data_IF_737425469731
#
_entry.id   IF_737425469731
#
_cell.length_a   1.000
_cell.length_b   1.000
_cell.length_c   1.000
_cell.angle_alpha   90.00
_cell.angle_beta   90.00
_cell.angle_gamma   90.00
#
_symmetry.space_group_name_H-M   'P 1'
#
loop_
_entity.id
_entity.type
_entity.pdbx_description
1 polymer ?
#
# COMPACT_ATOMS: atom_id res chain seq x y z
N UNK A 1 1.06 3.96 41.47
CA UNK A 1 1.73 3.78 40.58
C UNK A 1 0.45 3.15 39.73
N UNK A 2 -0.99 3.44 39.71
CA UNK A 2 -1.81 2.84 38.79
C UNK A 2 -2.13 3.50 37.25
N UNK A 3 -1.59 4.43 37.08
CA UNK A 3 -1.68 5.45 35.94
C UNK A 3 -0.92 5.43 34.49
N UNK A 4 0.11 4.70 34.77
CA UNK A 4 1.01 4.43 33.19
C UNK A 4 0.79 3.46 32.89
N UNK A 5 0.36 2.51 33.19
CA UNK A 5 -0.32 1.22 32.37
C UNK A 5 -0.86 1.95 31.18
N UNK A 6 -2.37 1.98 31.65
CA UNK A 6 -3.16 2.97 30.52
C UNK A 6 -2.31 3.80 29.51
N UNK A 7 -1.46 4.81 29.53
CA UNK A 7 -0.68 5.18 28.57
C UNK A 7 0.45 4.42 27.91
N UNK A 8 1.09 3.38 28.64
CA UNK A 8 1.93 2.76 27.76
C UNK A 8 0.92 2.14 26.72
N UNK A 9 -0.23 1.40 27.11
CA UNK A 9 -1.18 1.02 26.01
C UNK A 9 -1.38 1.60 24.90
N UNK A 10 -2.07 3.02 25.54
CA UNK A 10 -2.36 3.63 24.41
C UNK A 10 -1.40 4.40 23.32
N UNK A 11 0.00 4.11 23.67
CA UNK A 11 0.76 4.62 23.47
C UNK A 11 1.59 3.68 22.00
N UNK A 12 1.38 2.13 22.29
CA UNK A 12 1.20 0.90 21.44
C UNK A 12 0.95 1.02 20.41
N UNK A 13 -1.17 0.93 20.87
CA UNK A 13 -1.97 1.45 19.88
C UNK A 13 -1.97 2.14 18.63
N UNK A 14 -1.26 3.73 19.74
CA UNK A 14 -1.31 4.51 18.64
C UNK A 14 0.26 4.52 17.95
N UNK A 15 1.08 4.09 17.78
CA UNK A 15 2.36 3.69 17.04
C UNK A 15 1.92 2.73 16.14
N UNK A 16 0.94 1.88 16.46
CA UNK A 16 0.54 0.82 15.55
C UNK A 16 -0.22 1.31 14.69
N UNK A 17 -0.79 2.03 14.88
CA UNK A 17 -2.30 2.79 13.74
C UNK A 17 -1.77 3.60 13.09
N UNK A 18 -0.44 4.11 13.40
CA UNK A 18 0.41 4.78 12.61
C UNK A 18 1.25 4.12 12.08
N UNK A 19 1.34 3.36 11.86
CA UNK A 19 2.33 1.92 10.98
C UNK A 19 1.23 1.59 10.28
N UNK A 20 0.34 0.91 10.27
CA UNK A 20 -0.60 0.29 9.48
C UNK A 20 -1.25 0.85 8.90
N UNK A 21 -1.56 2.29 9.10
CA UNK A 21 -1.95 3.40 8.42
C UNK A 21 -1.44 4.17 7.08
N UNK A 22 -0.14 4.32 7.86
CA UNK A 22 1.05 4.65 6.51
C UNK A 22 1.50 3.94 5.98
N UNK A 23 1.42 1.96 5.98
CA UNK A 23 1.55 1.29 5.47
C UNK A 23 0.11 0.94 4.22
N UNK A 24 -1.01 1.23 4.65
CA UNK A 24 -1.94 1.66 3.86
C UNK A 24 -2.29 2.30 3.07
N UNK A 25 -2.21 3.79 3.64
CA UNK A 25 -1.68 4.43 2.25
C UNK A 25 -0.36 4.52 1.51
N UNK A 26 0.74 3.67 1.93
CA UNK A 26 1.48 3.76 0.90
C UNK A 26 0.75 2.66 -0.65
N UNK A 27 0.05 1.87 -0.23
CA UNK A 27 0.09 0.59 -0.58
C UNK A 27 -1.25 1.16 -1.50
N UNK A 28 -2.08 1.98 -1.17
CA UNK A 28 -3.15 2.69 -1.84
C UNK A 28 -2.20 3.64 -2.98
N UNK A 29 -1.24 4.32 -2.81
CA UNK A 29 -1.26 4.98 -3.84
C UNK A 29 -0.31 4.65 -4.59
N UNK A 30 0.03 3.19 -4.45
CA UNK A 30 0.57 2.40 -4.98
C UNK A 30 0.43 1.68 -6.28
N UNK A 31 -1.09 1.04 -5.50
CA UNK A 31 -2.35 0.59 -6.35
C UNK A 31 -2.89 1.20 -7.53
N UNK A 32 -2.90 2.67 -7.28
CA UNK A 32 -3.40 3.81 -7.89
C UNK A 32 -2.50 4.06 -8.80
N UNK A 33 -1.36 3.93 -9.15
CA UNK A 33 -0.55 4.18 -10.17
C UNK A 33 0.22 2.70 -11.11
N UNK A 34 -0.30 1.54 -10.37
CA UNK A 34 -0.69 0.70 -10.83
C UNK A 34 -1.99 0.32 -12.03
N UNK A 35 -2.93 0.68 -11.08
CA UNK A 35 -3.86 0.50 -12.01
C UNK A 35 -4.02 1.10 -13.51
N UNK A 36 -3.44 3.01 -13.17
CA UNK A 36 -3.29 3.38 -14.41
C UNK A 36 -2.70 3.02 -15.35
N UNK A 37 -1.25 2.75 -14.88
CA UNK A 37 -0.40 2.07 -15.71
C UNK A 37 -0.82 0.91 -16.46
N UNK A 38 -1.62 0.07 -15.96
CA UNK A 38 -2.14 -0.88 -16.78
C UNK A 38 -3.10 -0.59 -17.75
N UNK A 39 -4.10 0.13 -17.32
CA UNK A 39 -5.05 0.95 -18.09
C UNK A 39 -4.41 1.44 -19.51
N UNK A 40 -3.18 2.03 -19.29
CA UNK A 40 -2.50 2.63 -20.41
C UNK A 40 -1.97 1.69 -21.58
N UNK A 41 -1.32 0.42 -20.89
CA UNK A 41 -0.68 -0.30 -21.71
C UNK A 41 -2.05 -1.40 -21.84
N UNK A 42 -2.99 -1.59 -21.75
CA UNK A 42 -3.87 -2.43 -22.55
C UNK A 42 -4.19 -1.60 -23.68
N UNK A 43 -4.75 -0.39 -22.83
CA UNK A 43 -4.86 1.18 -24.62
C UNK A 43 -3.66 0.63 -25.61
N UNK A 44 -2.51 0.85 -25.16
CA UNK A 44 -1.52 0.86 -26.08
C UNK A 44 -1.28 -0.25 -26.94
N UNK A 45 -1.39 -1.50 -26.33
CA UNK A 45 -1.28 -2.95 -27.12
C UNK A 45 -2.39 -2.72 -28.44
N UNK A 46 -3.76 -2.83 -27.51
CA UNK A 46 -4.97 -2.12 -29.00
C UNK A 46 -4.59 -1.45 -29.58
N UNK A 47 -4.05 -0.18 -29.61
CA UNK A 47 -3.54 1.08 -30.51
C UNK A 47 -2.78 0.50 -31.35
N UNK A 48 -1.52 -0.37 -31.34
CA UNK A 48 -0.33 -1.03 -31.63
C UNK A 48 -0.90 -1.96 -32.84
N UNK A 49 -1.71 -2.95 -32.06
CA UNK A 49 -2.33 -3.69 -32.93
C UNK A 49 -2.98 -3.08 -34.00
N UNK A 50 -3.77 -2.15 -34.04
CA UNK A 50 -4.47 -1.47 -35.27
C UNK A 50 -3.57 -0.66 -35.88
N UNK A 51 -2.64 0.03 -35.54
CA UNK A 51 -1.93 0.57 -36.29
C UNK A 51 -0.70 -0.48 -37.18
N UNK A 52 -0.31 -1.28 -36.42
CA UNK A 52 0.11 -2.69 -37.59
C UNK A 52 -0.98 -2.85 -38.12
N UNK A 53 -2.24 -2.88 -38.07
CA UNK A 53 -3.26 -3.23 -39.25
C UNK A 53 -3.22 -2.57 -40.56
N UNK A 54 -3.12 -1.04 -40.09
CA UNK A 54 -3.12 0.02 -41.03
C UNK A 54 -1.83 0.10 -41.73
N UNK A 55 -0.74 -0.20 -41.19
CA UNK A 55 0.62 -0.20 -42.27
C UNK A 55 0.50 -0.96 -42.64
N UNK A 56 0.11 -2.20 -42.59
CA UNK A 56 0.19 -3.69 -43.23
C UNK A 56 -0.32 -3.60 -44.62
N UNK A 57 -1.81 -2.81 -44.59
CA UNK A 57 -2.48 -2.41 -45.31
C UNK A 57 -1.78 -1.29 -46.41
N UNK A 58 -1.52 -0.26 -45.70
CA UNK A 58 -0.84 0.69 -46.55
C UNK A 58 0.71 0.16 -47.25
N UNK A 59 1.38 -0.73 -47.18
CA UNK A 59 2.55 -1.32 -46.87
C UNK A 59 2.35 -2.15 -48.80
N UNK A 60 0.82 -2.55 -48.92
CA UNK A 60 0.28 -2.99 -49.72
C UNK A 60 -0.12 -2.14 -50.99
N UNK A 61 -0.12 -1.10 -50.92
CA UNK A 61 -0.48 0.06 -51.75
C UNK A 61 -1.69 0.78 -51.52
N UNK A 62 -2.42 0.87 -50.24
CA UNK A 62 -3.62 1.21 -50.03
C UNK A 62 -3.34 2.45 -49.54
N UNK A 63 -4.21 3.74 -49.92
CA UNK A 63 -4.45 5.13 -49.32
C UNK A 63 -4.70 4.89 -47.75
N UNK A 64 -4.34 5.80 -46.90
CA UNK A 64 -4.65 5.91 -45.60
C UNK A 64 -6.30 6.34 -45.23
N UNK A 65 -6.83 7.00 -46.32
CA UNK A 65 -8.25 7.45 -46.34
C UNK A 65 -9.21 6.32 -47.27
N UNK A 66 -8.29 5.32 -47.64
CA UNK A 66 -9.05 4.19 -48.54
C UNK A 66 -8.75 2.52 -47.93
N UNK A 67 -8.86 2.59 -46.56
CA UNK A 67 -8.91 1.20 -45.74
C UNK A 67 -9.77 0.39 -45.96
N UNK A 68 -10.46 -0.09 -46.79
CA UNK A 68 -12.01 -0.84 -46.59
C UNK A 68 -12.11 -1.87 -45.88
N UNK A 69 -11.41 -2.26 -45.56
CA UNK A 69 -11.39 -3.73 -44.06
C UNK A 69 -11.03 -2.95 -42.93
N UNK A 70 -10.71 -1.85 -42.62
CA UNK A 70 -10.44 -0.88 -41.32
C UNK A 70 -11.55 -0.73 -40.31
N UNK A 71 -12.70 -0.70 -40.97
CA UNK A 71 -14.00 -0.50 -40.20
C UNK A 71 -14.80 -1.42 -39.35
N UNK A 72 -14.09 -2.57 -40.24
CA UNK A 72 -14.38 -4.13 -39.51
C UNK A 72 -13.37 -4.19 -38.91
N UNK A 73 -12.31 -4.31 -38.79
CA UNK A 73 -10.97 -4.17 -38.06
C UNK A 73 -11.34 -3.34 -36.41
N UNK A 74 -12.06 -2.16 -36.92
CA UNK A 74 -12.35 -1.25 -35.48
C UNK A 74 -13.50 -1.65 -34.48
N UNK A 75 -14.58 -2.36 -35.34
CA UNK A 75 -15.42 -2.18 -34.71
C UNK A 75 -15.29 -3.86 -33.66
N UNK A 76 -14.16 -4.68 -34.62
CA UNK A 76 -13.74 -6.19 -33.31
C UNK A 76 -13.38 -5.75 -31.95
N UNK A 77 -12.20 -5.05 -32.34
CA UNK A 77 -11.12 -4.65 -31.14
C UNK A 77 -12.19 -3.56 -30.48
N UNK A 78 -12.92 -2.77 -30.85
CA UNK A 78 -13.74 -2.20 -30.07
C UNK A 78 -14.92 -3.33 -28.77
N UNK A 79 -15.43 -4.11 -29.90
CA UNK A 79 -16.03 -5.40 -29.38
C UNK A 79 -15.48 -6.21 -27.74
N UNK A 80 -14.29 -6.50 -28.35
CA UNK A 80 -12.99 -6.79 -27.29
C UNK A 80 -13.44 -6.79 -25.96
N UNK A 81 -13.10 -5.25 -26.04
CA UNK A 81 -12.86 -4.50 -24.52
C UNK A 81 -13.96 -3.46 -24.61
N UNK A 82 -14.74 -3.99 -23.17
CA UNK A 82 -15.67 -3.08 -22.82
C UNK A 82 -15.21 -1.73 -22.19
N UNK A 83 -14.32 -1.71 -21.93
CA UNK A 83 -13.97 -0.37 -21.65
C UNK A 83 -13.24 0.76 -22.47
N UNK A 84 -13.36 0.44 -24.18
CA UNK A 84 -13.35 1.12 -25.37
C UNK A 84 -14.72 1.26 -25.46
N UNK A 85 -15.07 2.98 -25.57
CA UNK A 85 -16.69 3.46 -26.23
C UNK A 85 -16.22 3.44 -27.74
N UNK A 86 -15.33 4.01 -27.95
CA UNK A 86 -15.59 4.44 -29.35
C UNK A 86 -14.03 4.09 -30.02
N UNK A 87 -13.27 4.18 -31.52
CA UNK A 87 -12.15 4.10 -31.79
C UNK A 87 -12.08 4.93 -32.75
N UNK A 88 -11.73 5.78 -32.82
CA UNK A 88 -11.10 7.14 -33.98
C UNK A 88 -10.29 7.32 -34.90
N UNK A 89 -10.14 7.08 -36.11
CA UNK A 89 -8.60 7.25 -36.69
C UNK A 89 -8.94 8.54 -37.25
N UNK A 90 -8.15 9.83 -37.47
CA UNK A 90 -8.86 11.20 -37.97
C UNK A 90 -7.11 11.67 -38.45
N UNK A 91 -7.24 12.41 -39.39
CA UNK A 91 -5.97 12.87 -39.95
C UNK A 91 -5.24 13.87 -39.52
N UNK A 92 -3.69 14.78 -39.49
CA UNK A 92 -3.13 15.41 -38.88
C UNK A 92 -3.72 17.06 -38.79
N UNK A 93 -5.07 17.31 -39.07
CA UNK A 93 -6.08 18.55 -39.10
C UNK A 93 -7.53 17.88 -38.39
N UNK A 94 -7.41 16.54 -37.98
CA UNK A 94 -8.00 16.22 -36.62
C UNK A 94 -10.00 16.33 -37.26
N UNK A 95 -9.38 15.59 -39.10
CA UNK A 95 -10.59 15.45 -39.53
C UNK A 95 -11.06 13.70 -39.65
N UNK A 96 -12.04 13.46 -39.03
CA UNK A 96 -12.15 12.13 -38.79
C UNK A 96 -12.50 11.17 -40.54
N UNK A 97 -11.64 10.15 -40.40
CA UNK A 97 -11.45 9.00 -41.74
C UNK A 97 -12.24 8.08 -41.06
N UNK A 98 -12.26 7.46 -40.14
CA UNK A 98 -13.09 6.48 -39.89
C UNK A 98 -13.63 6.21 -38.26
N UNK A 99 -14.40 5.98 -37.78
CA UNK A 99 -15.03 5.84 -36.49
C UNK A 99 -15.65 5.04 -36.39
N UNK A 100 -16.05 4.29 -35.23
CA UNK A 100 -16.89 3.52 -34.40
C UNK A 100 -18.12 3.95 -33.81
N UNK A 101 -18.31 5.01 -33.39
CA UNK A 101 -18.90 6.17 -33.02
C UNK A 101 -19.88 6.74 -33.84
N UNK A 102 -20.93 6.45 -34.93
CA UNK A 102 -21.60 6.88 -35.78
C UNK A 102 -21.91 8.52 -35.91
N UNK A 103 -22.46 8.81 -34.27
CA UNK A 103 -22.37 9.70 -34.16
C UNK A 103 -21.56 11.15 -34.26
N UNK A 104 -20.56 10.41 -33.80
CA UNK A 104 -19.04 11.47 -33.89
C UNK A 104 -18.04 11.32 -35.28
N UNK A 105 -18.41 10.12 -36.27
CA UNK A 105 -18.37 10.30 -37.59
C UNK A 105 -18.19 11.67 -38.62
N UNK A 106 -19.30 12.47 -37.90
CA UNK A 106 -19.43 13.71 -38.67
C UNK A 106 -18.54 15.05 -38.32
N UNK A 107 -18.30 14.82 -36.97
CA UNK A 107 -17.59 16.00 -36.56
C UNK A 107 -16.00 15.81 -36.09
N UNK A 108 -15.42 16.97 -36.29
CA UNK A 108 -13.82 16.86 -36.09
C UNK A 108 -13.56 16.82 -34.60
N UNK A 109 -12.45 15.52 -34.15
CA UNK A 109 -12.50 15.57 -33.07
C UNK A 109 -12.01 16.27 -32.00
N UNK A 110 -12.39 16.34 -30.67
CA UNK A 110 -12.00 17.52 -29.79
C UNK A 110 -10.10 18.01 -30.44
N UNK A 111 -10.29 19.17 -29.97
CA UNK A 111 -9.16 19.83 -30.24
C UNK A 111 -7.77 19.35 -29.08
N UNK A 112 -8.05 19.25 -27.83
CA UNK A 112 -7.53 18.64 -27.33
C UNK A 112 -7.10 17.26 -26.82
N UNK A 113 -7.29 16.44 -28.38
CA UNK A 113 -6.82 15.06 -28.74
C UNK A 113 -5.66 15.17 -29.82
N UNK A 114 -6.18 16.38 -30.44
CA UNK A 114 -5.24 16.76 -31.76
C UNK A 114 -3.80 17.51 -31.24
N UNK A 115 -4.45 18.48 -30.07
CA UNK A 115 -2.88 18.76 -29.29
C UNK A 115 -2.07 17.95 -28.56
N UNK A 116 -3.08 17.07 -27.74
CA UNK A 116 -2.45 15.81 -27.34
C UNK A 116 -1.29 14.97 -28.07
N UNK A 117 -1.99 14.40 -29.19
CA UNK A 117 -1.52 13.80 -30.33
C UNK A 117 0.24 14.97 -30.96
N UNK A 118 -0.68 16.00 -31.24
CA UNK A 118 0.62 16.51 -31.88
C UNK A 118 2.20 16.89 -31.05
N UNK A 119 1.43 17.16 -29.60
CA UNK A 119 2.94 17.27 -28.90
C UNK A 119 3.40 15.90 -27.77
N UNK A 120 3.12 14.72 -28.69
CA UNK A 120 3.19 13.59 -27.73
C UNK A 120 4.85 13.47 -28.22
N UNK A 121 5.98 13.26 -27.01
CA UNK A 121 7.31 12.99 -27.29
C UNK A 121 7.78 11.90 -27.75
N UNK A 122 6.49 10.94 -27.71
CA UNK A 122 6.36 9.53 -28.17
C UNK A 122 5.64 9.00 -28.96
N UNK A 123 5.42 7.26 -29.59
CA UNK A 123 4.37 7.09 -30.27
C UNK A 123 2.94 7.36 -29.53
N UNK A 124 3.04 7.17 -28.11
CA UNK A 124 1.57 7.18 -27.99
C UNK A 124 1.05 8.96 -26.88
N UNK A 125 0.07 9.10 -26.89
CA UNK A 125 -0.28 10.61 -26.50
C UNK A 125 -1.79 9.95 -25.45
N UNK A 126 -2.10 10.76 -24.25
CA UNK A 126 -2.94 10.78 -23.33
C UNK A 126 -4.15 12.06 -23.29
N UNK A 127 -5.01 11.66 -23.17
CA UNK A 127 -6.04 12.57 -22.53
C UNK A 127 -6.88 12.24 -21.47
N UNK A 128 -7.15 13.13 -20.51
CA UNK A 128 -8.36 13.29 -19.46
C UNK A 128 -8.97 13.93 -19.25
N UNK A 129 -10.53 13.72 -19.78
CA UNK A 129 -11.06 14.91 -19.94
C UNK A 129 -12.95 14.36 -19.84
N UNK A 130 -13.01 13.71 -18.88
CA UNK A 130 -14.20 13.13 -18.92
C UNK A 130 -15.08 12.12 -19.30
N UNK A 131 -15.95 12.52 -20.35
CA UNK A 131 -16.49 11.74 -21.57
C UNK A 131 -15.73 11.55 -22.56
N UNK A 132 -14.49 12.27 -23.15
CA UNK A 132 -13.88 12.94 -24.10
C UNK A 132 -12.19 12.34 -23.42
N UNK A 133 -11.98 11.66 -22.23
CA UNK A 133 -10.83 10.99 -22.67
C UNK A 133 -10.27 9.71 -23.48
N UNK A 134 -9.18 9.91 -23.55
CA UNK A 134 -8.65 9.24 -24.45
C UNK A 134 -7.10 8.67 -24.10
N UNK A 135 -6.96 7.97 -25.17
CA UNK A 135 -5.92 7.31 -25.46
C UNK A 135 -5.33 6.71 -26.88
N UNK A 136 -3.99 7.34 -27.10
CA UNK A 136 -3.96 6.68 -29.00
C UNK A 136 -2.68 6.94 -29.36
N UNK A 137 -2.41 6.53 -30.52
CA UNK A 137 -1.02 6.77 -31.19
C UNK A 137 -0.90 6.96 -32.44
N UNK A 138 0.14 7.68 -32.72
CA UNK A 138 0.76 8.09 -34.06
C UNK A 138 0.78 7.14 -35.30
N UNK A 139 0.06 7.33 -36.18
CA UNK A 139 -0.06 6.66 -37.53
C UNK A 139 0.92 7.44 -38.36
N UNK A 140 2.31 6.73 -38.60
CA UNK A 140 3.30 7.02 -39.28
C UNK A 140 3.46 6.59 -40.54
N UNK A 141 4.02 7.12 -41.80
CA UNK A 141 4.09 6.06 -43.13
C UNK A 141 5.74 6.05 -43.04
N UNK A 142 6.05 5.34 -43.97
CA UNK A 142 7.40 4.37 -44.26
C UNK A 142 9.00 5.55 -43.96
N UNK A 143 8.10 6.60 -44.07
CA UNK A 143 9.56 8.21 -43.95
C UNK A 143 9.57 8.15 -42.51
N UNK A 144 8.58 7.79 -40.92
CA UNK A 144 8.34 7.66 -40.11
C UNK A 144 7.86 9.15 -40.25
N UNK A 145 7.02 9.84 -41.21
CA UNK A 145 5.92 11.13 -40.22
C UNK A 145 4.53 10.63 -40.40
N UNK A 146 4.35 11.71 -39.28
CA UNK A 146 2.51 11.24 -38.86
C UNK A 146 1.88 11.59 -39.88
N UNK A 147 1.17 10.42 -40.60
CA UNK A 147 -0.02 11.23 -41.28
C UNK A 147 -1.08 11.12 -40.84
N UNK A 148 -1.90 10.74 -39.63
CA UNK A 148 -2.73 10.51 -38.51
C UNK A 148 -2.50 10.07 -37.33
N UNK A 149 -3.64 10.38 -36.84
CA UNK A 149 -3.74 9.64 -35.50
C UNK A 149 -5.08 8.47 -35.09
N UNK A 150 -4.33 7.41 -34.46
CA UNK A 150 -5.98 6.79 -33.74
C UNK A 150 -5.91 7.29 -32.13
N UNK A 151 -7.92 7.15 -31.90
CA UNK A 151 -7.97 7.89 -30.21
C UNK A 151 -8.84 6.34 -30.13
N UNK A 152 -8.39 5.79 -28.99
CA UNK A 152 -9.08 4.70 -27.75
C UNK A 152 -10.09 5.72 -27.21
N UNK A 153 -11.03 6.01 -27.60
CA UNK A 153 -11.84 6.60 -26.09
C UNK A 153 -12.59 5.61 -25.21
N UNK A 154 -12.03 6.29 -24.14
CA UNK A 154 -12.74 5.25 -23.07
C UNK A 154 -13.31 5.96 -21.56
N UNK A 155 -14.57 5.29 -21.09
CA UNK A 155 -15.33 5.66 -19.78
C UNK A 155 -14.08 5.60 -18.87
N UNK A 156 -13.87 7.02 -18.19
CA UNK A 156 -13.47 7.68 -17.07
C UNK A 156 -14.26 6.84 -16.04
N UNK A 157 -15.38 7.07 -16.05
CA UNK A 157 -16.65 6.52 -14.74
C UNK A 157 -16.57 5.15 -14.80
N UNK A 158 -16.69 4.35 -15.89
CA UNK A 158 -16.00 2.75 -15.35
C UNK A 158 -15.14 2.16 -14.82
N UNK A 159 -14.09 3.14 -14.98
CA UNK A 159 -12.51 3.29 -14.58
C UNK A 159 -12.58 3.54 -13.61
N UNK A 160 -13.20 4.52 -13.30
CA UNK A 160 -13.36 5.17 -11.51
C UNK A 160 -14.01 4.48 -10.72
N UNK A 161 -15.35 3.69 -10.93
CA UNK A 161 -15.74 2.40 -10.83
C UNK A 161 -15.35 1.51 -9.82
N UNK A 162 -14.87 0.72 -11.25
CA UNK A 162 -13.66 -0.23 -10.47
C UNK A 162 -12.82 0.13 -9.51
N UNK A 163 -12.15 1.64 -9.65
CA UNK A 163 -11.11 1.61 -8.84
C UNK A 163 -11.61 1.64 -7.44
N UNK A 164 -12.84 2.28 -7.46
CA UNK A 164 -13.68 2.52 -5.90
C UNK A 164 -14.15 0.98 -5.31
N UNK A 165 -14.19 0.38 -5.87
CA UNK A 165 -14.74 -0.82 -5.67
C UNK A 165 -13.49 -1.52 -4.46
N UNK A 166 -12.55 -1.76 -5.85
CA UNK A 166 -11.51 -2.59 -4.93
C UNK A 166 -10.51 -1.64 -3.98
N UNK A 167 -10.88 -0.29 -4.12
CA UNK A 167 -10.28 0.68 -3.09
C UNK A 167 -11.02 0.29 -1.44
N UNK A 168 -12.24 0.12 -1.86
CA UNK A 168 -13.10 0.01 -0.76
C UNK A 168 -12.45 -1.71 -0.23
N UNK A 169 -12.65 -2.36 -0.89
CA UNK A 169 -12.45 -3.63 -0.57
C UNK A 169 -10.95 -3.48 0.31
N UNK A 170 -9.77 -2.79 -0.50
CA UNK A 170 -8.47 -2.52 0.32
C UNK A 170 -8.39 -2.26 1.54
N UNK A 171 -9.59 -0.99 1.71
CA UNK A 171 -9.50 -0.23 2.65
C UNK A 171 -10.36 -1.32 3.81
N UNK A 172 -11.08 -2.12 3.83
CA UNK A 172 -11.70 -2.71 4.61
C UNK A 172 -10.89 -4.42 5.42
N UNK A 173 -10.08 -4.95 4.11
CA UNK A 173 -9.27 -5.32 4.88
C UNK A 173 -8.09 -4.93 5.10
N UNK A 174 -7.60 -3.75 5.14
CA UNK A 174 -6.32 -3.39 5.65
C UNK A 174 -7.18 -3.06 7.26
N UNK A 175 -8.06 -2.68 7.33
CA UNK A 175 -8.96 -1.94 8.57
C UNK A 175 -9.13 -3.84 9.26
N UNK A 176 -9.39 -4.55 8.81
CA UNK A 176 -9.45 -6.04 9.49
C UNK A 176 -8.12 -6.45 10.06
N UNK A 177 -7.00 -6.40 9.27
CA UNK A 177 -5.50 -6.70 10.15
C UNK A 177 -5.05 -5.41 11.14
N UNK A 178 -6.01 -4.62 10.63
CA UNK A 178 -5.26 -3.41 11.85
C UNK A 178 -6.04 -3.65 13.32
N UNK A 179 -7.67 -4.19 12.99
CA UNK A 179 -8.33 -4.60 14.24
C UNK A 179 -7.46 -6.06 15.17
N UNK A 180 -7.21 -6.80 14.43
CA UNK A 180 -6.64 -8.31 14.81
C UNK A 180 -5.17 -7.48 15.26
N UNK A 181 -4.53 -6.91 14.26
CA UNK A 181 -3.08 -6.18 15.12
C UNK A 181 -2.99 -5.68 16.45
N UNK A 182 -3.68 -4.28 16.18
CA UNK A 182 -4.01 -4.16 17.51
C UNK A 182 -4.67 -4.79 18.32
N UNK A 183 -5.50 -5.55 18.58
CA UNK A 183 -6.06 -6.64 19.58
C UNK A 183 -5.35 -7.54 19.98
N UNK A 184 -4.16 -7.90 19.57
CA UNK A 184 -3.29 -9.28 19.77
C UNK A 184 -2.29 -8.05 20.05
N UNK A 185 -1.25 -7.11 19.58
CA UNK A 185 -0.63 -6.11 20.88
C UNK A 185 -1.25 -5.87 21.83
N UNK A 186 -2.40 -5.67 22.10
CA UNK A 186 -3.18 -4.94 23.18
C UNK A 186 -2.99 -6.34 24.12
N UNK A 187 -3.36 -7.63 23.99
CA UNK A 187 -3.45 -8.69 24.47
C UNK A 187 -1.83 -9.08 25.08
N UNK A 188 -1.16 -9.48 24.11
CA UNK A 188 0.38 -9.23 24.85
C UNK A 188 0.61 -8.17 25.77
N UNK A 189 0.38 -7.18 25.19
CA UNK A 189 0.68 -5.94 26.51
C UNK A 189 0.84 -6.07 27.67
N UNK A 190 -0.78 -6.65 28.10
CA UNK A 190 -1.41 -6.86 29.21
C UNK A 190 -1.14 -7.82 29.62
N UNK A 191 -0.71 -9.11 29.03
CA UNK A 191 0.19 -10.33 29.90
C UNK A 191 1.17 -10.09 30.44
N UNK A 192 2.41 -9.45 29.66
CA UNK A 192 3.60 -8.79 29.98
C UNK A 192 3.14 -8.20 31.09
N UNK A 193 2.26 -6.85 31.19
CA UNK A 193 2.26 -6.42 32.15
C UNK A 193 1.79 -7.28 33.57
N UNK A 194 0.66 -8.30 33.12
CA UNK A 194 0.31 -8.96 34.53
C UNK A 194 1.45 -9.53 34.89
N UNK A 195 2.05 -10.29 34.23
CA UNK A 195 3.21 -11.28 34.56
C UNK A 195 4.65 -10.17 35.39
N UNK A 196 4.32 -9.22 35.27
CA UNK A 196 5.40 -8.00 35.68
C UNK A 196 4.89 -7.69 37.16
N UNK A 197 3.59 -7.27 37.06
CA UNK A 197 2.61 -6.93 38.20
C UNK A 197 3.25 -7.93 39.67
N UNK A 198 2.55 -9.55 38.72
CA UNK A 198 2.78 -10.67 39.56
C UNK A 198 4.30 -10.55 40.22
N UNK A 199 5.28 -10.76 39.92
CA UNK A 199 6.72 -10.80 39.83
C UNK A 199 7.27 -9.84 40.77
N UNK A 200 6.60 -8.19 40.60
CA UNK A 200 6.79 -6.98 41.79
C UNK A 200 6.18 -7.79 42.86
N UNK A 201 4.73 -8.21 42.67
CA UNK A 201 4.03 -8.10 44.40
C UNK A 201 4.51 -8.94 45.17
N UNK A 202 5.49 -10.52 44.48
CA UNK A 202 6.14 -11.31 44.90
C UNK A 202 7.61 -10.64 45.71
N UNK A 203 8.19 -9.68 44.73
CA UNK A 203 9.24 -9.15 45.75
C UNK A 203 8.70 -8.14 46.36
N UNK A 204 7.50 -7.32 46.38
CA UNK A 204 7.49 -6.77 47.65
C UNK A 204 6.60 -7.76 49.06
N UNK A 205 5.99 -8.77 49.00
CA UNK A 205 6.06 -9.43 50.03
C UNK A 205 7.11 -10.39 50.16
N UNK A 206 8.03 -10.91 49.56
CA UNK A 206 9.15 -11.08 50.22
C UNK A 206 9.74 -10.37 51.24
N UNK A 207 10.00 -9.15 50.82
CA UNK A 207 10.45 -8.14 51.48
C UNK A 207 10.01 -7.22 52.96
N UNK A 208 8.49 -8.08 52.44
CA UNK A 208 7.77 -7.33 54.22
C UNK A 208 7.60 -8.62 54.71
N UNK A 209 7.82 -10.16 54.44
CA UNK A 209 8.03 -10.86 55.48
C UNK A 209 9.47 -10.76 55.82
N UNK A 210 9.68 -10.51 56.94
CA UNK A 210 11.32 -10.50 58.18
C UNK A 210 11.53 -11.86 58.18
N UNK A 211 11.36 -12.68 57.26
CA UNK A 211 11.97 -13.87 57.61
C UNK A 211 12.47 -13.88 55.78
N UNK A 212 13.96 -13.87 55.54
CA UNK A 212 15.22 -13.81 54.29
C UNK A 212 15.79 -15.01 54.18
N UNK A 213 14.75 -16.30 55.04
CA UNK A 213 15.38 -17.49 54.69
C UNK A 213 14.64 -18.18 53.84
N UNK A 214 13.67 -18.20 52.72
CA UNK A 214 12.73 -18.93 51.73
C UNK A 214 12.31 -17.76 50.74
N UNK A 215 13.19 -17.16 49.89
CA UNK A 215 12.69 -16.91 48.64
C UNK A 215 11.88 -17.89 48.30
N UNK A 216 10.41 -17.46 48.15
CA UNK A 216 9.15 -18.39 47.02
C UNK A 216 9.77 -18.52 45.87
N UNK A 217 9.31 -20.10 45.45
CA UNK A 217 10.52 -20.71 43.87
C UNK A 217 9.83 -18.98 42.61
N UNK A 218 8.44 -18.37 42.83
CA UNK A 218 8.67 -17.80 41.71
C UNK A 218 9.25 -16.24 41.75
N UNK A 219 10.30 -16.21 42.73
CA UNK A 219 10.92 -14.85 43.16
C UNK A 219 12.76 -15.45 42.42
N UNK A 220 12.59 -17.03 42.33
CA UNK A 220 14.00 -17.93 41.68
C UNK A 220 14.32 -17.52 40.39
N UNK A 221 13.15 -17.90 39.94
CA UNK A 221 12.60 -17.93 38.52
C UNK A 221 12.51 -16.79 37.47
N UNK A 222 12.21 -15.59 38.20
CA UNK A 222 12.01 -14.31 37.74
C UNK A 222 13.09 -14.07 37.37
N UNK A 223 12.86 -12.54 36.16
CA UNK A 223 13.99 -11.99 35.51
C UNK A 223 14.65 -11.47 36.48
N UNK A 224 14.41 -11.03 38.03
CA UNK A 224 15.30 -10.30 38.72
C UNK A 224 15.81 -11.40 39.60
N UNK A 225 15.41 -12.97 39.73
CA UNK A 225 15.83 -13.89 40.52
C UNK A 225 17.35 -13.74 41.09
N UNK A 226 18.36 -12.93 40.04
CA UNK A 226 19.37 -13.24 40.01
C UNK A 226 20.12 -12.19 40.53
N UNK A 227 19.63 -11.13 40.30
CA UNK A 227 19.32 -9.67 41.13
C UNK A 227 19.31 -9.70 42.72
N UNK A 228 18.41 -10.40 43.09
CA UNK A 228 17.61 -10.89 44.45
C UNK A 228 18.63 -11.81 45.14
N UNK A 229 18.88 -12.87 44.45
CA UNK A 229 19.93 -13.63 45.79
C UNK A 229 21.10 -13.10 45.33
N UNK A 230 21.65 -12.60 44.84
CA UNK A 230 23.07 -11.51 45.53
C UNK A 230 22.87 -10.63 46.42
N UNK A 231 21.54 -10.09 45.94
CA UNK A 231 21.42 -8.90 47.13
C UNK A 231 21.16 -9.65 48.33
N UNK A 232 20.33 -11.11 48.56
CA UNK A 232 20.14 -11.56 49.45
C UNK A 232 21.43 -12.17 50.14
N UNK A 233 21.88 -12.72 49.82
CA UNK A 233 23.77 -13.62 49.80
C UNK A 233 24.54 -11.96 50.25
N UNK A 234 24.76 -11.30 50.30
CA UNK A 234 25.35 -9.73 50.57
C UNK A 234 24.59 -9.40 51.78
N UNK A 235 23.50 -9.35 51.84
CA UNK A 235 22.84 -8.86 53.22
C UNK A 235 22.90 -9.92 54.33
N UNK A 236 23.05 -11.69 53.95
CA UNK A 236 23.20 -12.17 55.29
C UNK A 236 24.83 -12.49 55.33
N UNK A 237 25.41 -12.18 54.75
CA UNK A 237 26.90 -12.37 54.50
C UNK A 237 27.79 -10.90 55.52
N UNK A 238 26.45 -9.54 55.51
CA UNK A 238 26.35 -8.30 56.38
C UNK A 238 26.18 -8.78 57.46
N UNK A 239 24.95 -9.53 57.83
CA UNK A 239 24.17 -10.05 59.17
C UNK A 239 25.17 -10.48 59.95
N UNK A 240 25.88 -12.23 59.39
CA UNK A 240 27.03 -12.73 59.97
C UNK A 240 27.98 -11.93 60.13
N UNK A 241 28.80 -10.88 59.83
CA UNK A 241 29.85 -10.07 59.96
C UNK A 241 29.79 -8.96 61.26
N UNK A 242 28.33 -8.89 61.40
CA UNK A 242 27.82 -7.65 62.36
C UNK A 242 27.81 -8.58 63.69
N UNK A 243 27.17 -9.96 63.74
CA UNK A 243 26.87 -11.00 64.84
C UNK A 243 28.36 -11.87 65.26
N UNK A 244 29.63 -11.61 64.70
CA UNK A 244 30.73 -11.66 64.64
C UNK A 244 30.86 -10.50 65.62
N UNK A 245 31.44 -9.71 65.28
CA UNK A 245 31.57 -8.08 65.55
C UNK A 245 30.72 -7.91 66.96
N UNK A 246 29.77 -8.38 67.29
CA UNK A 246 28.84 -8.26 68.19
C UNK A 246 29.53 -8.92 69.44
N UNK A 247 29.23 -10.52 69.04
CA UNK A 247 30.15 -11.67 70.17
C UNK A 247 32.09 -11.11 70.55
N UNK A 248 32.59 -10.27 69.67
CA UNK A 248 33.92 -9.80 70.26
C UNK A 248 33.84 -8.57 71.36
N UNK A 249 32.83 -8.13 70.92
CA UNK A 249 33.05 -6.58 71.73
C UNK A 249 31.92 -7.09 73.12
N UNK A 250 30.98 -8.34 73.22
CA UNK A 250 30.55 -8.45 74.48
C UNK A 250 31.95 -10.16 74.88
N UNK A 251 32.75 -10.34 74.31
CA UNK A 251 34.03 -10.50 75.02
C UNK A 251 35.18 -9.73 75.43
N UNK A 252 35.10 -8.43 75.04
CA UNK A 252 36.07 -7.38 74.75
C UNK A 252 35.04 -6.69 76.59
N UNK A 253 34.41 -6.83 77.16
CA UNK A 253 34.15 -5.94 77.78
C UNK A 253 34.03 -6.90 79.05
N UNK A 254 34.00 -7.70 79.64
CA UNK A 254 34.14 -8.94 80.52
C UNK A 254 35.61 -9.00 81.61
N UNK A 255 36.45 -8.11 80.56
CA UNK A 255 37.67 -8.21 80.95
C UNK A 255 38.07 -6.81 82.23
#
# INVERSE_FOLDING_TARGET
MKTTQPQMILVAVLVCLFAVGMAGLLNFFKYRSYAERMLNERLAVTGSAIENAIQSSMALGLQFSDLGTLPGTLERERATDDLILSIEVFDIEGKPLYSTDRLRAARNVPTAWLDAARNAKGADWFVRNGADSASGVAIKNNFGLPIGYLALRYSEEQVSDSHNAVARELALSTAAVFVVAATLASLALLAVMRRLSRDLEAVEAALRSADPVRPSALVRNGPFGRALRQFFERVRGAEAEIALLRRDLERGVGR
#
